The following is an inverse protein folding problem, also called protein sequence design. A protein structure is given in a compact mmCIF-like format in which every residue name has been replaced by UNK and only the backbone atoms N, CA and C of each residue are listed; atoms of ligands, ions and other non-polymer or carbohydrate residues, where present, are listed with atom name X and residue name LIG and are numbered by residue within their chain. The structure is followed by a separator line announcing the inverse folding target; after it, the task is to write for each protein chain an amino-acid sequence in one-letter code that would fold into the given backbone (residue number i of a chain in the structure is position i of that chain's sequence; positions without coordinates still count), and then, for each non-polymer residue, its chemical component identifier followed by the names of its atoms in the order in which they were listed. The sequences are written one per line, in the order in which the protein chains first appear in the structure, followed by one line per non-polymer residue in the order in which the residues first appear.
data_IF_974735202166
#
_entry.id   IF_974735202166
#
_cell.length_a   1.000
_cell.length_b   1.000
_cell.length_c   1.000
_cell.angle_alpha   90.00
_cell.angle_beta   90.00
_cell.angle_gamma   90.00
#
_symmetry.space_group_name_H-M   'P 1'
#
loop_
_entity.id
_entity.type
_entity.pdbx_description
1 polymer ?
#
# COMPACT_ATOMS: atom_id res chain seq x y z
N UNK A 1 6.43 7.24 -6.74
CA UNK A 1 5.24 6.69 -6.68
C UNK A 1 4.93 6.83 -5.48
N UNK A 2 3.78 6.44 -5.24
CA UNK A 2 2.26 6.67 -4.46
C UNK A 2 2.32 5.55 -3.29
N UNK A 3 2.42 5.26 -1.55
CA UNK A 3 2.74 4.44 -1.53
C UNK A 3 0.93 4.19 -0.99
N UNK A 4 0.28 3.22 -1.21
CA UNK A 4 -1.55 3.34 -0.76
C UNK A 4 -1.68 2.45 0.11
N UNK A 5 -0.53 1.59 0.83
CA UNK A 5 -1.08 1.01 2.21
C UNK A 5 -0.75 1.88 3.26
N UNK A 6 -1.47 1.88 4.32
CA UNK A 6 -1.76 3.06 5.36
C UNK A 6 -2.20 4.32 4.70
N UNK A 7 -2.80 4.54 3.89
CA UNK A 7 -3.43 5.77 3.58
C UNK A 7 -5.17 5.36 3.84
N UNK A 8 -5.57 6.71 4.47
CA UNK A 8 -7.18 6.52 4.55
C UNK A 8 -8.36 6.11 3.27
N UNK A 9 -9.38 6.33 3.89
CA UNK A 9 -10.41 5.92 2.46
C UNK A 9 -10.53 7.17 2.15
N UNK A 10 -10.59 8.43 2.65
CA UNK A 10 -10.80 9.85 1.83
C UNK A 10 -9.23 10.16 1.38
N UNK A 11 -8.52 10.03 1.56
CA UNK A 11 -6.49 10.38 0.61
C UNK A 11 -6.93 9.15 -0.26
N UNK A 12 -7.27 8.22 -0.35
CA UNK A 12 -7.84 6.87 -1.73
C UNK A 12 -8.52 7.61 -2.63
N UNK A 13 -10.00 7.93 -2.00
CA UNK A 13 -11.02 8.64 -3.13
C UNK A 13 -10.35 10.25 -3.09
N UNK A 14 -9.49 10.80 -2.16
CA UNK A 14 -9.13 11.90 -3.44
C UNK A 14 -7.68 11.61 -4.46
N UNK A 15 -6.95 11.01 -4.28
CA UNK A 15 -6.72 10.02 -5.24
C UNK A 15 -7.19 9.69 -6.64
N UNK A 16 -8.09 9.18 -6.53
CA UNK A 16 -8.76 8.62 -7.52
C UNK A 16 -9.00 9.97 -8.34
N UNK A 17 -9.76 11.02 -7.96
CA UNK A 17 -10.13 12.30 -8.22
C UNK A 17 -9.12 12.98 -8.64
N UNK A 18 -7.47 13.05 -8.53
CA UNK A 18 -6.60 13.58 -8.89
C UNK A 18 -5.96 13.04 -9.98
N UNK A 19 -6.43 11.63 -10.25
CA UNK A 19 -6.62 10.62 -11.41
C UNK A 19 -7.46 10.91 -12.33
N UNK A 20 -8.26 11.15 -12.16
CA UNK A 20 -9.29 11.71 -13.06
C UNK A 20 -10.65 10.79 -12.98
N UNK A 21 -10.55 9.95 -11.85
CA UNK A 21 -11.42 8.84 -11.93
C UNK A 21 -12.32 9.05 -10.47
N UNK A 22 -13.44 9.03 -11.06
CA UNK A 22 -14.72 8.63 -9.83
C UNK A 22 -14.09 8.68 -8.59
N UNK A 23 -14.76 9.43 -7.19
CA UNK A 23 -14.25 9.55 -6.32
C UNK A 23 -14.32 8.08 -5.58
N UNK A 24 -15.85 7.54 -5.66
CA UNK A 24 -16.18 6.07 -5.33
C UNK A 24 -15.09 5.14 -5.82
N UNK A 25 -14.47 5.06 -6.31
CA UNK A 25 -13.48 4.24 -6.92
C UNK A 25 -12.15 4.15 -6.00
N UNK A 26 -12.14 5.44 -5.47
CA UNK A 26 -11.09 5.24 -3.88
C UNK A 26 -11.26 3.62 -2.84
N UNK A 27 -12.85 4.29 -2.43
CA UNK A 27 -13.13 3.52 -1.61
C UNK A 27 -13.09 1.91 -2.17
N UNK A 28 -13.36 1.05 -3.48
CA UNK A 28 -13.06 0.50 -4.09
C UNK A 28 -11.46 -0.05 -3.42
N UNK A 29 -10.54 0.93 -3.96
CA UNK A 29 -9.34 0.63 -3.84
C UNK A 29 -9.35 -0.09 -2.28
N UNK A 30 -9.45 1.04 -1.03
CA UNK A 30 -9.95 0.75 0.19
C UNK A 30 -10.38 -0.81 0.85
N UNK A 31 -11.14 -0.92 0.14
CA UNK A 31 -12.25 -2.33 0.51
C UNK A 31 -11.19 -3.55 -0.02
N UNK A 32 -10.30 -3.32 -0.94
CA UNK A 32 -9.32 -4.53 -1.98
C UNK A 32 -8.77 -4.48 -0.88
N UNK A 33 -7.69 -3.15 -0.40
CA UNK A 33 -6.72 -3.30 0.32
C UNK A 33 -6.69 -4.15 1.93
N UNK A 34 -8.20 -3.30 2.54
CA UNK A 34 -8.48 -3.56 4.48
C UNK A 34 -9.49 -4.71 3.94
N UNK A 35 -10.03 -4.56 3.27
CA UNK A 35 -11.24 -5.97 4.09
C UNK A 35 -11.15 -7.41 3.00
N UNK A 36 -10.23 -7.28 1.18
CA UNK A 36 -10.11 -8.16 0.92
C UNK A 36 -8.75 -8.97 0.80
N UNK A 37 -7.79 -7.61 1.37
CA UNK A 37 -6.40 -8.17 1.66
C UNK A 37 -6.01 -8.30 0.06
N UNK A 38 -6.04 -7.37 -0.66
CA UNK A 38 -5.40 -7.82 -2.17
C UNK A 38 -4.31 -6.46 -2.13
N UNK A 39 -3.03 -7.11 -2.49
CA UNK A 39 -2.05 -5.86 -2.72
C UNK A 39 -1.48 -5.98 -4.12
N UNK A 40 -2.38 -6.73 -4.77
CA UNK A 40 -1.85 -6.58 -6.53
C UNK A 40 -2.86 -6.03 -7.30
N UNK A 41 -2.64 -4.90 -7.89
CA UNK A 41 -3.58 -4.25 -8.62
C UNK A 41 -4.50 -4.83 -9.38
N UNK A 42 -3.31 -5.85 -9.88
CA UNK A 42 -4.48 -6.58 -11.27
C UNK A 42 -5.50 -8.17 -10.06
N UNK A 43 -5.62 -8.40 -8.82
CA UNK A 43 -6.39 -8.90 -8.19
C UNK A 43 -7.63 -7.81 -7.85
N UNK A 44 -7.61 -6.57 -7.99
CA UNK A 44 -8.28 -5.62 -7.67
C UNK A 44 -9.63 -5.79 -8.98
N UNK A 45 -10.38 -6.80 -9.10
CA UNK A 45 -11.07 -6.88 -10.82
C UNK A 45 -12.45 -6.35 -10.61
N UNK A 46 -12.51 -5.44 -9.96
CA UNK A 46 -13.87 -4.20 -9.10
C UNK A 46 -13.35 -3.19 -10.33
N UNK A 47 -12.09 -2.90 -10.44
CA UNK A 47 -11.77 -1.79 -10.45
C UNK A 47 -11.30 -1.81 -12.50
N UNK A 48 -11.76 -0.55 -13.29
CA UNK A 48 -11.22 -0.86 -14.50
C UNK A 48 -9.74 -1.01 -15.41
N UNK A 49 -9.50 -1.51 -16.10
CA UNK A 49 -8.05 -2.12 -16.70
C UNK A 49 -7.58 -0.79 -16.36
N UNK A 50 -8.06 0.14 -17.22
CA UNK A 50 -7.18 1.50 -17.23
C UNK A 50 -6.67 2.04 -15.86
N UNK A 51 -7.56 2.00 -15.15
CA UNK A 51 -6.83 2.58 -13.29
C UNK A 51 -6.13 1.69 -13.16
N UNK A 52 -6.38 0.35 -13.05
CA UNK A 52 -5.50 -0.73 -12.52
C UNK A 52 -4.16 -0.03 -13.26
N UNK A 53 -3.56 0.21 -14.98
CA UNK A 53 -2.56 0.03 -15.49
C UNK A 53 -2.07 1.70 -14.54
N UNK A 54 -2.71 2.62 -14.82
CA UNK A 54 -2.26 3.83 -13.66
C UNK A 54 -1.99 3.43 -12.68
N UNK A 55 -2.49 3.07 -11.73
CA UNK A 55 -1.92 2.59 -10.52
C UNK A 55 -0.25 1.99 -10.56
N UNK A 56 -0.30 0.67 -11.19
CA UNK A 56 0.86 0.03 -11.46
C UNK A 56 1.96 1.19 -12.00
N UNK A 57 1.43 2.37 -12.84
CA UNK A 57 2.68 3.19 -13.14
C UNK A 57 3.15 4.36 -12.19
N UNK A 58 1.72 4.77 -11.37
CA UNK A 58 2.05 5.78 -10.68
C UNK A 58 1.60 5.70 -9.00
N UNK A 59 1.73 4.36 -8.42
CA UNK A 59 1.96 3.73 -7.17
C UNK A 59 2.01 2.32 -6.96
N UNK A 60 2.19 2.26 -5.90
CA UNK A 60 3.02 0.84 -4.67
C UNK A 60 1.79 0.51 -3.98
N UNK A 61 2.32 -0.99 -3.46
CA UNK A 61 1.66 -1.14 -2.13
C UNK A 61 2.76 -1.91 -1.75
N UNK A 62 3.31 -1.70 -1.05
CA UNK A 62 4.90 -2.65 -0.14
C UNK A 62 3.79 -3.16 0.99
N UNK A 63 4.00 -4.28 1.30
CA UNK A 63 3.91 -5.27 2.45
C UNK A 63 4.90 -5.43 3.30
N UNK A 64 4.81 -4.51 4.65
CA UNK A 64 5.69 -4.95 5.16
C UNK A 64 6.22 -6.39 5.53
N UNK A 65 7.54 -6.57 5.37
CA UNK A 65 8.78 -7.91 5.61
C UNK A 65 8.44 -8.36 7.21
N UNK A 66 8.07 -9.25 7.89
CA UNK A 66 8.22 -9.29 8.83
C UNK A 66 9.91 -10.14 8.91
N UNK A 67 10.68 -9.10 9.21
CA UNK A 67 12.01 -9.72 9.15
C UNK A 67 12.66 -10.75 10.23
N UNK A 68 11.83 -10.59 10.80
CA UNK A 68 12.41 -11.77 12.29
C UNK A 68 11.16 -11.94 13.66
N UNK A 69 10.69 -13.03 13.61
CA UNK A 69 9.57 -13.13 14.94
C UNK A 69 10.95 -13.66 16.34
N UNK A 70 11.04 -13.00 17.10
CA UNK A 70 11.67 -13.43 17.99
C UNK A 70 10.04 -13.95 19.25
N UNK A 71 9.92 -15.40 19.69
CA UNK A 71 9.78 -15.56 20.55
C UNK A 71 10.19 -15.90 21.99
N UNK A 72 9.95 -14.74 22.86
CA UNK A 72 10.63 -15.01 24.13
C UNK A 72 10.25 -16.64 25.26
N UNK A 73 10.71 -16.81 26.02
CA UNK A 73 10.42 -18.31 26.54
C UNK A 73 9.28 -18.26 27.34
N UNK A 74 8.78 -16.66 27.93
CA UNK A 74 7.55 -16.89 28.74
C UNK A 74 6.38 -16.43 27.83
N UNK A 75 6.62 -16.86 26.45
CA UNK A 75 5.38 -16.85 25.51
C UNK A 75 4.80 -15.18 24.85
N UNK A 76 5.68 -14.54 24.58
CA UNK A 76 5.81 -13.09 24.15
C UNK A 76 6.46 -13.00 22.95
N UNK A 77 5.13 -12.79 21.62
CA UNK A 77 5.80 -12.81 20.80
C UNK A 77 6.07 -11.01 20.14
N UNK A 78 7.75 -10.71 20.16
CA UNK A 78 7.95 -9.51 19.36
C UNK A 78 8.05 -9.98 17.66
N UNK A 79 7.55 -8.55 17.36
CA UNK A 79 7.74 -8.39 15.33
C UNK A 79 8.34 -7.29 15.61
N UNK A 80 9.79 -7.82 14.68
CA UNK A 80 10.51 -6.71 14.13
C UNK A 80 9.71 -6.79 12.53
N UNK A 81 9.03 -5.67 12.36
CA UNK A 81 8.86 -5.24 11.34
C UNK A 81 9.76 -4.72 10.39
N UNK A 82 10.43 -5.22 9.17
CA UNK A 82 11.08 -4.45 8.26
C UNK A 82 9.75 -3.27 7.26
N UNK A 83 10.05 -2.49 7.63
CA UNK A 83 9.54 -1.64 6.59
C UNK A 83 10.80 -1.41 5.91
N UNK A 84 10.09 -1.71 4.49
CA UNK A 84 11.38 -1.87 3.17
C UNK A 84 11.60 -0.85 2.70
N UNK A 85 13.13 -0.77 2.49
CA UNK A 85 13.82 0.63 2.37
C UNK A 85 13.38 1.43 1.73
N UNK A 86 12.77 2.66 1.86
CA UNK A 86 12.64 4.03 0.94
C UNK A 86 13.95 4.70 1.33
N UNK A 87 14.97 4.08 -0.13
CA UNK A 87 15.59 4.38 -0.98
C UNK A 87 15.25 5.34 -1.97
N UNK A 88 15.03 6.31 -1.24
CA UNK A 88 16.10 7.55 -2.02
C UNK A 88 15.70 8.81 -1.10
N UNK A 89 16.89 9.05 -0.14
CA UNK A 89 17.40 10.72 0.14
C UNK A 89 18.52 10.51 0.40
N UNK A 90 19.38 11.00 -0.54
CA UNK A 90 20.44 12.00 -0.64
C UNK A 90 21.88 11.58 0.56
N UNK A 91 22.90 10.71 0.67
CA UNK A 91 24.33 10.91 0.78
C UNK A 91 24.51 12.34 0.83
N UNK A 92 24.87 12.74 2.13
CA UNK A 92 25.84 14.15 2.40
C UNK A 92 26.21 14.30 4.19
N UNK A 93 27.39 13.52 3.82
CA UNK A 93 28.05 13.87 4.43
C UNK A 93 28.72 15.15 5.32
N UNK A 94 29.00 15.17 6.61
CA UNK A 94 29.49 16.58 7.59
C UNK A 94 29.31 16.66 8.83
#
# INVERSE_FOLDING_TARGET
MVELLGKSKEELRALCVALGEPAYRGGQIYHALYAERKFAFARMTNLPVTLRERLEKGARITQPEVKQRFVSSDGSVRYLLGLGDAQDTESGES
#
